data_IF_905906742418
#
_entry.id   IF_905906742418
#
_cell.length_a   1.000
_cell.length_b   1.000
_cell.length_c   1.000
_cell.angle_alpha   90.00
_cell.angle_beta   90.00
_cell.angle_gamma   90.00
#
_symmetry.space_group_name_H-M   'P 1'
#
loop_
_entity.id
_entity.type
_entity.pdbx_description
1 polymer ?
#
# COMPACT_ATOMS: atom_id res chain seq x y z
N UNK A 1 24.36 -29.98 27.06
CA UNK A 1 23.75 -30.15 25.39
C UNK A 1 22.57 -30.60 25.07
N UNK A 2 21.28 -30.61 26.26
CA UNK A 2 20.05 -29.95 25.63
C UNK A 2 19.88 -28.07 25.39
N UNK A 3 20.63 -27.80 25.95
CA UNK A 3 20.35 -25.89 25.67
C UNK A 3 20.22 -25.56 24.16
N UNK A 4 21.49 -25.92 23.33
CA UNK A 4 21.19 -25.84 22.38
C UNK A 4 20.44 -25.99 21.25
N UNK A 5 19.67 -27.56 21.49
CA UNK A 5 18.83 -27.87 20.68
C UNK A 5 18.04 -26.99 20.86
N UNK A 6 17.56 -26.88 22.08
CA UNK A 6 16.13 -25.98 22.38
C UNK A 6 16.72 -24.30 21.71
N UNK A 7 17.42 -24.14 22.26
CA UNK A 7 18.13 -22.82 21.28
C UNK A 7 17.39 -22.78 19.65
N UNK A 8 18.11 -24.03 19.20
CA UNK A 8 17.93 -23.77 17.80
C UNK A 8 16.62 -24.11 17.56
N UNK A 9 15.81 -25.12 18.08
CA UNK A 9 14.36 -25.06 18.21
C UNK A 9 13.48 -23.59 18.67
N UNK A 10 13.94 -22.88 19.08
CA UNK A 10 13.39 -21.55 19.52
C UNK A 10 13.98 -20.49 18.58
N UNK A 11 14.59 -20.17 17.91
CA UNK A 11 15.40 -19.29 17.00
C UNK A 11 14.65 -19.62 15.78
N UNK A 12 14.03 -18.41 15.20
CA UNK A 12 13.43 -18.08 14.01
C UNK A 12 14.49 -18.62 13.01
N UNK A 13 14.10 -19.45 12.22
CA UNK A 13 15.14 -19.92 11.13
C UNK A 13 15.59 -18.84 10.44
N UNK A 14 16.47 -18.49 9.56
CA UNK A 14 16.49 -17.47 8.48
C UNK A 14 15.39 -17.34 7.67
N UNK A 15 15.43 -15.66 6.87
CA UNK A 15 14.94 -15.27 6.00
C UNK A 15 14.84 -15.97 4.59
N UNK A 16 14.46 -16.17 3.50
CA UNK A 16 14.78 -16.88 2.86
C UNK A 16 14.78 -16.19 1.54
N UNK A 17 14.88 -14.60 2.02
CA UNK A 17 15.54 -13.74 1.36
C UNK A 17 16.38 -12.43 2.06
N UNK A 18 17.51 -11.80 1.62
CA UNK A 18 18.17 -10.47 2.16
C UNK A 18 18.30 -9.87 1.02
N UNK A 19 18.53 -8.17 1.72
CA UNK A 19 18.75 -7.02 1.14
C UNK A 19 20.10 -6.95 1.41
N UNK A 20 20.16 -6.73 -0.35
CA UNK A 20 21.89 -6.21 -0.61
C UNK A 20 21.88 -4.56 -1.10
N UNK A 21 22.90 -3.68 -0.45
CA UNK A 21 23.07 -2.60 -1.19
C UNK A 21 23.61 -2.64 -1.85
N UNK A 22 23.27 -2.01 -3.22
CA UNK A 22 24.24 -1.72 -4.41
C UNK A 22 24.38 -0.61 -5.01
N UNK A 23 23.60 0.83 -4.29
CA UNK A 23 23.97 1.73 -4.75
C UNK A 23 23.73 2.86 -3.60
N UNK A 24 24.28 4.02 -3.53
CA UNK A 24 23.89 4.90 -2.54
C UNK A 24 24.11 6.52 -3.13
N UNK A 25 23.22 7.68 -2.64
CA UNK A 25 23.99 8.50 -2.83
C UNK A 25 22.67 9.60 -2.88
N UNK A 26 22.80 11.32 -3.16
CA UNK A 26 21.76 12.21 -3.14
C UNK A 26 21.08 11.62 -4.82
N UNK A 27 19.79 12.31 -5.11
CA UNK A 27 18.94 12.57 -5.93
C UNK A 27 19.64 12.63 -7.66
N UNK A 28 20.68 13.23 -7.50
CA UNK A 28 21.48 13.42 -8.88
C UNK A 28 22.26 11.91 -9.39
N UNK A 29 22.78 10.55 -8.52
CA UNK A 29 23.02 9.54 -9.13
C UNK A 29 21.60 8.99 -9.39
N UNK A 30 20.29 9.23 -9.15
CA UNK A 30 18.73 8.46 -9.38
C UNK A 30 18.14 9.39 -10.09
N UNK A 31 18.90 10.40 -11.01
CA UNK A 31 17.65 11.12 -11.84
C UNK A 31 16.46 10.78 -12.83
N UNK A 32 16.44 8.98 -12.83
CA UNK A 32 15.54 8.24 -13.68
C UNK A 32 14.29 8.17 -12.24
N UNK A 33 14.52 8.49 -11.27
CA UNK A 33 13.55 8.33 -10.29
C UNK A 33 12.38 9.79 -10.22
N UNK A 34 12.48 11.02 -10.75
CA UNK A 34 11.89 11.97 -10.88
C UNK A 34 11.59 12.27 -9.52
N UNK A 35 13.00 12.68 -8.93
CA UNK A 35 12.63 13.08 -7.78
C UNK A 35 13.32 14.30 -7.28
N UNK A 36 13.56 15.22 -8.44
CA UNK A 36 14.42 16.81 -8.23
C UNK A 36 13.40 17.76 -7.66
N UNK A 37 12.19 17.38 -6.97
CA UNK A 37 11.41 18.84 -5.99
C UNK A 37 11.78 18.21 -5.03
N UNK A 38 12.54 17.10 -4.90
CA UNK A 38 13.67 16.43 -3.48
C UNK A 38 14.85 16.30 -3.17
N UNK A 39 15.31 17.52 -3.94
CA UNK A 39 16.67 17.59 -3.80
C UNK A 39 17.88 17.13 -2.23
N UNK A 40 17.13 17.10 -1.12
CA UNK A 40 17.53 17.18 -0.09
C UNK A 40 17.31 15.38 0.70
N UNK A 41 16.94 14.55 -0.25
CA UNK A 41 17.02 13.32 -0.32
C UNK A 41 18.18 12.94 -0.40
N UNK A 42 18.26 11.44 0.74
CA UNK A 42 19.09 10.42 0.05
C UNK A 42 19.14 9.27 -0.14
N UNK A 43 18.89 8.68 -1.23
CA UNK A 43 18.46 7.53 -1.91
C UNK A 43 19.40 6.59 -1.64
N UNK A 44 19.11 5.07 -1.64
CA UNK A 44 19.72 3.58 -1.77
C UNK A 44 19.29 2.68 -2.47
N UNK A 45 20.15 1.91 -3.31
CA UNK A 45 19.31 1.01 -4.19
C UNK A 45 19.23 -0.33 -3.51
N UNK A 46 18.10 -1.22 -3.33
CA UNK A 46 19.15 -2.92 -2.54
C UNK A 46 18.15 -3.30 -3.27
N UNK A 47 19.10 -4.43 -3.34
CA UNK A 47 18.30 -5.86 -4.47
C UNK A 47 18.14 -6.78 -3.49
N UNK A 48 17.13 -7.50 -3.98
CA UNK A 48 16.22 -8.76 -2.50
C UNK A 48 16.44 -9.63 -3.05
N UNK A 49 17.72 -10.58 -2.37
CA UNK A 49 18.26 -11.99 -3.21
C UNK A 49 17.44 -13.15 -2.24
N UNK A 50 17.57 -14.21 -3.11
CA UNK A 50 16.94 -15.53 -2.36
C UNK A 50 18.02 -16.11 -2.83
N UNK A 51 18.46 -17.44 -1.60
CA UNK A 51 19.71 -18.19 -1.79
C UNK A 51 19.28 -19.00 -3.21
N UNK A 52 20.38 -19.65 -3.59
CA UNK A 52 20.14 -20.25 -5.49
C UNK A 52 19.13 -19.58 -6.25
N UNK A 53 19.26 -18.28 -6.30
CA UNK A 53 18.83 -17.75 -7.65
C UNK A 53 19.35 -16.25 -7.81
N UNK A 54 20.25 -16.60 -9.32
CA UNK A 54 20.91 -15.76 -9.98
C UNK A 54 20.68 -14.20 -9.73
N UNK A 55 19.46 -13.92 -10.04
CA UNK A 55 18.86 -12.49 -10.62
C UNK A 55 17.88 -11.86 -9.24
N UNK A 56 18.16 -10.69 -9.04
CA UNK A 56 17.19 -10.56 -7.29
C UNK A 56 15.84 -11.05 -8.08
N UNK A 57 15.21 -10.86 -7.01
CA UNK A 57 13.93 -10.95 -7.41
C UNK A 57 12.83 -10.10 -6.95
N UNK A 58 13.40 -8.83 -6.51
CA UNK A 58 12.55 -7.45 -6.53
C UNK A 58 13.87 -6.32 -5.99
N UNK A 59 13.55 -5.21 -6.27
CA UNK A 59 14.62 -4.03 -6.60
C UNK A 59 13.12 -2.92 -5.48
N UNK A 60 14.52 -2.74 -4.33
CA UNK A 60 14.02 -1.77 -3.43
C UNK A 60 14.24 0.17 -3.73
N UNK A 61 14.39 0.68 -3.92
CA UNK A 61 14.40 2.02 -3.51
C UNK A 61 13.89 2.61 -2.01
N UNK A 62 14.90 2.84 -1.66
CA UNK A 62 14.61 3.74 0.60
C UNK A 62 15.09 5.11 0.31
N UNK A 63 14.31 6.21 0.99
CA UNK A 63 14.87 7.77 1.03
C UNK A 63 14.89 7.74 2.32
N UNK A 64 15.68 8.89 2.59
CA UNK A 64 16.17 9.17 3.50
C UNK A 64 16.69 11.10 3.89
N UNK A 65 15.74 11.54 4.70
CA UNK A 65 16.48 12.81 4.75
C UNK A 65 17.39 13.00 6.65
N UNK A 66 18.65 13.60 5.83
CA UNK A 66 19.51 13.26 6.89
C UNK A 66 19.51 12.17 7.76
N UNK A 67 19.85 12.07 9.13
CA UNK A 67 19.58 10.87 10.09
C UNK A 67 17.97 9.94 10.01
N UNK A 68 17.36 10.42 9.80
CA UNK A 68 16.02 9.59 9.70
C UNK A 68 16.00 8.42 9.13
N UNK A 69 15.52 7.28 9.63
CA UNK A 69 15.35 5.94 9.15
C UNK A 69 14.81 6.09 7.95
N UNK A 70 15.35 5.43 6.37
CA UNK A 70 14.23 4.53 5.66
C UNK A 70 13.24 4.84 5.55
N UNK A 71 12.70 5.56 4.17
CA UNK A 71 11.29 5.04 3.84
C UNK A 71 11.38 4.38 2.39
N UNK A 72 10.93 3.19 2.62
CA UNK A 72 10.54 2.65 1.24
C UNK A 72 9.96 3.26 -0.04
N UNK A 73 10.31 4.25 -0.97
CA UNK A 73 9.63 5.19 -2.29
C UNK A 73 9.27 3.92 -3.51
N UNK A 74 9.65 3.03 -3.33
CA UNK A 74 9.40 1.86 -5.02
C UNK A 74 9.66 0.52 -4.56
N UNK A 75 9.21 -0.39 -4.75
CA UNK A 75 9.43 -1.65 -4.97
C UNK A 75 9.01 -2.16 -6.35
N UNK A 76 10.09 -2.86 -7.33
CA UNK A 76 9.74 -3.14 -8.01
C UNK A 76 10.39 -4.76 -8.36
N UNK A 77 8.99 -5.44 -8.27
CA UNK A 77 8.97 -6.91 -8.46
C UNK A 77 9.47 -7.68 -10.00
N UNK A 78 10.01 -8.20 -9.50
CA UNK A 78 10.93 -9.02 -10.66
C UNK A 78 10.44 -10.37 -11.03
N UNK A 79 9.86 -11.09 -10.34
CA UNK A 79 9.08 -11.88 -10.50
C UNK A 79 7.47 -11.77 -11.00
N UNK A 80 6.96 -12.78 -11.39
CA UNK A 80 5.10 -12.93 -12.31
C UNK A 80 4.32 -12.60 -10.95
N UNK A 81 4.77 -12.46 -9.22
CA UNK A 81 4.52 -12.36 -8.09
C UNK A 81 4.36 -11.56 -7.51
N UNK A 82 3.42 -10.60 -6.76
CA UNK A 82 4.08 -9.82 -5.39
C UNK A 82 4.32 -10.80 -4.47
N UNK A 83 5.63 -10.08 -4.17
CA UNK A 83 6.28 -10.41 -2.44
C UNK A 83 6.74 -9.49 -1.86
N UNK A 84 6.78 -9.91 -0.37
CA UNK A 84 6.69 -8.83 0.55
C UNK A 84 6.17 -7.37 0.53
N UNK A 85 6.17 -6.95 -0.62
CA UNK A 85 5.29 -5.53 -0.58
C UNK A 85 4.77 -5.67 -2.36
N UNK A 86 3.61 -4.98 -2.36
CA UNK A 86 2.94 -4.84 -3.78
C UNK A 86 4.02 -3.53 -4.56
N UNK A 87 3.97 -3.64 -6.00
CA UNK A 87 4.49 -2.80 -6.86
C UNK A 87 3.56 -1.58 -6.47
N UNK A 88 4.42 -0.53 -6.78
CA UNK A 88 4.12 1.01 -6.80
C UNK A 88 4.37 1.84 -7.96
N UNK A 89 3.75 2.37 -8.76
CA UNK A 89 4.43 3.78 -9.53
C UNK A 89 5.25 4.89 -8.76
N UNK A 90 6.63 5.47 -8.49
CA UNK A 90 6.82 6.61 -7.66
C UNK A 90 6.46 7.58 -8.61
N UNK A 91 6.02 7.83 -9.87
CA UNK A 91 5.66 9.00 -10.36
C UNK A 91 3.93 9.05 -9.86
N UNK A 92 3.12 7.99 -9.93
CA UNK A 92 2.10 8.63 -8.91
C UNK A 92 1.96 8.78 -7.37
N UNK A 93 3.02 8.21 -6.52
CA UNK A 93 3.12 9.09 -5.67
C UNK A 93 3.72 10.21 -5.39
N UNK A 94 4.67 10.59 -6.33
CA UNK A 94 4.98 11.79 -6.20
C UNK A 94 3.85 13.16 -6.70
N UNK A 95 3.54 12.57 -7.80
CA UNK A 95 2.16 13.43 -7.78
C UNK A 95 0.80 13.33 -6.76
N UNK A 96 0.94 12.44 -6.08
CA UNK A 96 0.13 12.49 -4.49
C UNK A 96 1.10 13.44 -3.90
N UNK A 97 1.66 13.04 -3.35
CA UNK A 97 2.30 14.29 -2.43
C UNK A 97 2.34 15.81 -3.01
N UNK A 98 2.90 15.75 -4.39
CA UNK A 98 2.50 17.32 -4.86
C UNK A 98 1.13 17.84 -4.74
N UNK A 99 0.22 17.18 -4.79
CA UNK A 99 -1.43 17.04 -4.86
C UNK A 99 -1.61 17.47 -2.99
N UNK A 100 -1.21 16.89 -2.32
CA UNK A 100 -1.29 16.68 -0.91
C UNK A 100 -0.90 18.51 -0.47
N UNK A 101 0.64 18.53 -1.14
CA UNK A 101 0.95 19.76 -0.32
C UNK A 101 0.18 20.81 -1.05
N UNK A 102 -0.79 20.93 -2.27
CA UNK A 102 -1.31 22.17 -3.14
C UNK A 102 -2.68 22.12 -2.00
N UNK A 103 -3.49 21.15 -1.97
CA UNK A 103 -4.70 20.75 -1.41
C UNK A 103 -4.79 20.85 -0.21
N UNK A 104 -4.37 20.32 0.82
CA UNK A 104 -4.57 19.73 2.29
C UNK A 104 -3.83 20.78 2.95
N UNK A 105 -4.74 21.55 3.93
CA UNK A 105 -3.95 21.95 5.07
C UNK A 105 -2.98 21.31 5.56
N UNK A 106 -1.91 22.02 6.16
CA UNK A 106 -0.82 21.62 6.78
C UNK A 106 -1.24 21.05 8.40
N UNK A 107 -1.48 21.48 8.73
CA UNK A 107 -2.39 21.36 10.40
C UNK A 107 -3.43 19.99 10.07
N UNK A 108 -4.11 19.49 8.75
CA UNK A 108 -5.21 18.42 8.88
C UNK A 108 -4.50 16.92 8.65
N UNK A 109 -4.63 15.93 9.75
CA UNK A 109 -4.19 14.71 9.87
C UNK A 109 -4.70 13.82 8.51
N UNK A 110 -3.89 13.21 7.94
CA UNK A 110 -3.73 12.34 6.53
C UNK A 110 -3.78 10.88 7.23
N UNK A 111 -5.17 10.30 6.80
CA UNK A 111 -4.75 8.81 6.64
C UNK A 111 -4.07 7.93 5.36
N UNK A 112 -3.57 6.99 5.43
CA UNK A 112 -3.37 6.74 4.49
C UNK A 112 -2.61 4.88 5.07
N UNK A 113 -2.90 3.99 3.80
CA UNK A 113 -1.74 2.54 4.12
C UNK A 113 -0.65 3.40 4.73
N UNK A 114 0.13 2.22 5.61
CA UNK A 114 0.62 2.96 6.57
C UNK A 114 2.36 2.96 5.37
N UNK A 115 2.50 2.39 5.13
CA UNK A 115 3.58 2.74 4.03
C UNK A 115 3.76 3.76 3.36
N UNK A 116 2.17 4.07 2.34
CA UNK A 116 1.95 5.48 2.16
C UNK A 116 1.91 6.91 2.76
N UNK A 117 1.65 6.38 4.12
CA UNK A 117 1.84 7.16 5.20
C UNK A 117 3.16 8.11 5.47
N UNK A 118 3.88 7.13 5.50
CA UNK A 118 5.37 6.94 5.97
C UNK A 118 5.96 8.00 4.09
N UNK A 119 5.56 7.63 2.95
CA UNK A 119 6.06 7.83 1.92
C UNK A 119 6.03 9.59 1.35
N UNK A 120 4.06 10.14 2.13
CA UNK A 120 3.78 11.32 2.06
C UNK A 120 4.61 11.87 3.14
N UNK A 121 4.70 11.45 4.10
CA UNK A 121 5.35 12.66 5.68
C UNK A 121 7.02 12.60 5.08
N UNK A 122 7.53 11.66 4.66
CA UNK A 122 8.89 12.38 3.85
C UNK A 122 8.96 13.28 2.63
N UNK A 123 8.16 13.10 2.07
CA UNK A 123 7.80 13.90 0.92
C UNK A 123 7.55 15.06 0.74
N UNK A 124 6.12 15.13 2.16
CA UNK A 124 6.01 16.59 2.18
C UNK A 124 5.72 17.12 3.44
N UNK A 125 6.31 16.53 4.75
CA UNK A 125 6.26 16.88 5.55
C UNK A 125 5.18 17.01 6.48
N UNK A 126 4.06 16.51 6.24
CA UNK A 126 2.67 16.46 6.75
C UNK A 126 2.23 15.29 7.29
N UNK A 127 1.66 15.82 8.55
CA UNK A 127 1.45 15.00 9.70
C UNK A 127 0.53 13.58 9.19
N UNK A 128 0.81 12.29 9.48
CA UNK A 128 -0.11 11.23 9.09
C UNK A 128 -0.17 10.42 10.52
N UNK A 129 -0.93 9.79 10.58
CA UNK A 129 -1.88 9.08 11.37
C UNK A 129 -0.80 8.16 11.72
N UNK A 130 -0.29 7.18 10.83
CA UNK A 130 1.25 6.23 10.78
C UNK A 130 2.26 6.89 10.24
N UNK A 131 3.37 6.26 11.22
CA UNK A 131 4.56 7.00 10.66
C UNK A 131 5.70 5.71 11.38
N UNK A 132 5.18 4.72 11.86
CA UNK A 132 6.20 3.46 11.80
C UNK A 132 5.90 2.72 10.84
N UNK A 133 7.12 1.73 10.64
CA UNK A 133 7.03 0.38 9.67
C UNK A 133 6.38 -0.51 10.63
N UNK A 134 4.82 -0.73 9.99
CA UNK A 134 4.08 -1.85 10.59
C UNK A 134 4.48 -3.04 10.43
N UNK A 135 4.37 -3.30 8.77
CA UNK A 135 5.26 -4.68 8.36
C UNK A 135 3.74 -5.67 8.02
N UNK A 136 3.09 -5.03 7.86
CA UNK A 136 1.23 -5.42 7.39
C UNK A 136 0.87 -5.13 6.33
N UNK A 137 0.12 -6.18 5.77
CA UNK A 137 0.33 -7.49 5.49
C UNK A 137 1.66 -7.22 4.86
N UNK A 138 2.43 -8.85 5.32
CA UNK A 138 3.54 -8.72 4.23
C UNK A 138 2.94 -9.93 3.22
N UNK A 139 3.31 -9.76 2.08
CA UNK A 139 2.93 -10.48 1.08
C UNK A 139 3.36 -12.12 1.01
N UNK A 140 3.48 -13.08 1.44
CA UNK A 140 4.56 -14.67 2.00
C UNK A 140 3.89 -15.07 1.01
N UNK A 141 5.05 -15.29 -0.12
CA UNK A 141 4.46 -16.70 -1.34
C UNK A 141 4.17 -18.35 -0.46
N UNK A 142 3.19 -19.17 -1.21
CA UNK A 142 3.05 -20.03 -0.46
C UNK A 142 4.30 -21.09 0.10
N UNK A 143 5.52 -20.94 -0.36
CA UNK A 143 7.10 -21.59 -0.23
C UNK A 143 7.57 -21.39 0.79
N UNK A 144 7.01 -20.03 1.14
CA UNK A 144 7.82 -19.32 2.23
C UNK A 144 6.84 -19.30 3.65
N UNK A 145 5.75 -19.31 3.77
CA UNK A 145 4.72 -19.83 4.51
C UNK A 145 4.90 -20.32 5.72
N UNK A 146 6.08 -21.50 5.94
CA UNK A 146 6.53 -21.95 6.92
C UNK A 146 7.86 -20.95 7.64
N UNK A 147 7.92 -20.09 7.27
CA UNK A 147 9.13 -18.53 7.38
C UNK A 147 8.89 -17.87 7.86
N UNK A 148 7.28 -16.97 7.90
CA UNK A 148 6.66 -16.01 8.19
C UNK A 148 7.54 -15.61 9.11
N UNK A 149 7.39 -15.93 10.45
CA UNK A 149 8.22 -15.74 12.05
C UNK A 149 9.37 -15.09 11.39
N UNK A 150 10.72 -15.52 10.63
CA UNK A 150 11.89 -15.74 9.94
C UNK A 150 11.98 -14.42 9.15
N UNK A 151 11.03 -14.21 8.58
CA UNK A 151 10.46 -12.72 7.59
C UNK A 151 10.09 -11.72 8.75
N UNK A 152 9.36 -11.68 9.47
CA UNK A 152 8.65 -10.67 10.29
C UNK A 152 9.97 -10.23 10.98
N UNK A 153 10.70 -11.07 11.70
CA UNK A 153 11.90 -10.99 12.27
C UNK A 153 13.00 -10.35 11.82
N UNK A 154 12.89 -10.44 10.33
CA UNK A 154 14.44 -9.96 9.15
C UNK A 154 13.73 -8.70 8.81
N UNK A 155 12.36 -8.05 8.72
CA UNK A 155 11.80 -6.85 8.78
C UNK A 155 11.73 -5.98 9.59
N UNK A 156 11.78 -6.45 10.48
CA UNK A 156 11.99 -5.54 12.04
C UNK A 156 13.20 -5.67 12.11
N UNK A 157 14.41 -5.78 11.85
CA UNK A 157 15.42 -5.89 12.22
C UNK A 157 15.96 -4.82 10.98
N UNK A 158 15.61 -5.08 9.70
CA UNK A 158 16.11 -4.17 8.83
C UNK A 158 15.59 -2.81 9.01
N UNK A 159 14.53 -2.35 9.17
CA UNK A 159 13.36 -1.39 9.22
C UNK A 159 13.29 -0.63 11.02
N UNK A 160 14.37 -1.38 11.71
CA UNK A 160 14.42 -1.19 12.75
C UNK A 160 13.03 -1.28 14.33
N UNK A 161 12.96 -0.54 14.63
CA UNK A 161 12.13 -1.15 16.02
C UNK A 161 10.17 -0.60 15.37
N UNK A 162 9.68 -1.80 15.74
CA UNK A 162 8.42 -2.23 15.44
C UNK A 162 7.31 -0.87 15.59
N UNK A 163 6.31 -0.66 15.14
CA UNK A 163 5.65 0.55 15.72
C UNK A 163 5.01 0.37 16.88
N UNK A 164 4.29 0.83 18.03
CA UNK A 164 3.83 1.22 19.44
C UNK A 164 2.16 -0.07 19.16
N UNK A 165 2.18 -0.17 20.25
CA UNK A 165 1.48 -0.99 20.66
C UNK A 165 0.02 -0.24 20.15
N UNK A 166 0.08 1.05 20.11
CA UNK A 166 -1.29 2.18 20.08
C UNK A 166 -1.14 2.43 18.53
N UNK A 167 0.01 2.68 17.66
CA UNK A 167 -0.07 2.68 16.36
C UNK A 167 -0.57 1.58 15.91
N UNK A 168 -0.45 0.23 16.14
CA UNK A 168 -0.87 -0.97 15.72
C UNK A 168 -2.11 -1.14 16.28
N UNK A 169 -3.02 -0.98 17.16
CA UNK A 169 -4.07 -0.47 16.98
C UNK A 169 -4.77 0.09 16.31
N UNK A 170 -4.47 1.60 16.12
CA UNK A 170 -5.17 2.69 15.21
C UNK A 170 -5.02 2.09 13.78
N UNK A 171 -4.13 1.35 13.17
CA UNK A 171 -3.84 0.66 12.13
C UNK A 171 -4.86 -0.44 12.33
N UNK A 172 -4.80 -1.16 12.50
CA UNK A 172 -6.31 -2.44 13.00
C UNK A 172 -7.74 -1.61 12.81
N UNK A 173 -7.71 -0.46 13.22
CA UNK A 173 -8.74 0.15 13.77
C UNK A 173 -9.34 0.53 12.13
N UNK A 174 -8.08 1.46 11.27
CA UNK A 174 -8.56 1.87 9.93
C UNK A 174 -8.72 0.84 9.15
N UNK A 175 -8.04 -0.50 8.91
CA UNK A 175 -8.29 -1.76 8.46
C UNK A 175 -9.64 -2.06 8.55
N UNK A 176 -9.99 -2.19 9.57
CA UNK A 176 -11.63 -2.31 10.21
C UNK A 176 -12.60 -1.15 9.48
N UNK A 177 -12.26 -0.09 9.17
CA UNK A 177 -13.13 1.27 8.82
C UNK A 177 -12.97 1.16 7.17
N UNK A 178 -12.15 -0.07 6.47
CA UNK A 178 -12.00 0.60 4.91
C UNK A 178 -12.67 -0.76 4.49
N UNK A 179 -13.45 -1.50 5.61
CA UNK A 179 -14.01 -2.88 5.24
C UNK A 179 -14.96 -3.21 6.11
N UNK A 180 -15.72 -1.89 6.69
CA UNK A 180 -17.16 -1.47 7.55
C UNK A 180 -18.15 -1.25 6.37
N UNK A 181 -19.59 -0.73 6.02
CA UNK A 181 -19.66 -0.03 5.38
C UNK A 181 -19.40 1.55 5.26
N UNK A 182 -20.60 1.98 4.50
CA UNK A 182 -19.76 3.16 4.23
C UNK A 182 -20.41 4.18 5.50
N UNK A 183 -21.07 4.13 6.10
CA UNK A 183 -21.52 4.95 7.43
C UNK A 183 -20.77 4.69 8.65
N UNK A 184 -20.65 3.57 9.02
CA UNK A 184 -19.64 2.83 9.66
C UNK A 184 -18.30 3.25 9.98
N UNK A 185 -17.76 2.93 8.72
CA UNK A 185 -16.72 3.06 8.27
C UNK A 185 -15.71 4.61 7.93
N UNK A 186 -16.95 5.56 7.53
CA UNK A 186 -16.67 7.17 7.88
C UNK A 186 -16.60 7.74 9.41
N UNK A 187 -17.48 6.65 10.19
CA UNK A 187 -17.18 7.09 11.42
C UNK A 187 -16.47 7.06 12.36
N UNK A 188 -15.50 5.88 12.11
CA UNK A 188 -14.55 4.96 12.30
C UNK A 188 -12.83 5.71 11.53
N UNK A 189 -13.41 6.46 10.47
CA UNK A 189 -12.14 7.60 10.50
C UNK A 189 -12.58 8.94 11.21
N UNK A 190 -12.94 9.50 11.28
CA UNK A 190 -13.63 10.60 11.54
C UNK A 190 -13.29 10.56 13.62
N UNK A 191 -12.85 9.09 14.11
CA UNK A 191 -12.64 9.02 15.33
C UNK A 191 -10.76 9.25 15.12
N UNK A 192 -10.31 8.49 14.62
CA UNK A 192 -9.09 7.87 14.02
C UNK A 192 -8.38 9.30 13.58
N UNK A 193 -9.11 10.46 13.11
CA UNK A 193 -8.51 11.79 13.34
C UNK A 193 -9.04 12.95 14.33
N UNK A 194 -9.70 12.27 15.14
CA UNK A 194 -9.67 12.94 16.92
C UNK A 194 -10.34 14.01 16.43
N UNK A 195 -12.07 13.48 15.50
CA UNK A 195 -13.19 14.54 15.08
C UNK A 195 -12.83 15.70 14.64
N UNK A 196 -11.44 16.02 14.33
CA UNK A 196 -11.19 17.29 12.96
C UNK A 196 -11.45 16.83 11.65
N UNK A 197 -11.16 17.75 11.20
CA UNK A 197 -11.46 17.58 9.21
C UNK A 197 -10.27 16.88 9.12
N UNK A 198 -10.40 16.23 8.58
CA UNK A 198 -8.94 15.44 8.13
C UNK A 198 -9.28 14.56 6.37
N UNK A 199 -7.68 13.52 5.71
CA UNK A 199 -7.99 12.70 4.76
C UNK A 199 -7.81 11.53 4.53
N UNK A 200 -8.74 11.10 3.68
CA UNK A 200 -7.83 9.58 3.79
C UNK A 200 -7.17 10.02 2.36
N UNK A 201 -6.31 8.85 1.71
CA UNK A 201 -5.61 8.55 0.73
C UNK A 201 -5.88 7.12 0.46
N UNK A 202 -6.09 6.74 -0.77
CA UNK A 202 -6.26 5.29 -0.78
C UNK A 202 -6.29 5.01 -2.22
N UNK A 203 -5.21 3.67 -2.18
CA UNK A 203 -4.92 3.33 -3.45
C UNK A 203 -5.24 2.55 -4.12
N UNK A 204 -5.47 1.65 -5.46
CA UNK A 204 -6.06 0.22 -5.78
C UNK A 204 -5.56 -0.87 -4.99
N UNK A 205 -4.33 -0.81 -5.08
CA UNK A 205 -3.61 -2.15 -4.38
C UNK A 205 -4.03 -1.89 -3.23
N UNK A 206 -4.44 -0.75 -2.22
CA UNK A 206 -5.07 -1.30 -0.85
C UNK A 206 -5.87 -2.25 -1.12
N UNK A 207 -6.83 -2.44 -2.12
CA UNK A 207 -7.92 -3.43 -2.27
C UNK A 207 -7.17 -5.31 -1.81
N UNK A 208 -5.93 -5.58 -2.41
CA UNK A 208 -5.60 -6.36 -2.54
C UNK A 208 -4.59 -6.97 -0.92
N UNK A 209 -3.87 -5.88 -0.41
CA UNK A 209 -3.39 -5.48 1.21
C UNK A 209 -4.26 -5.63 1.86
N UNK A 210 -5.83 -5.28 1.75
CA UNK A 210 -6.46 -5.24 2.75
C UNK A 210 -7.15 -6.70 2.95
N UNK A 211 -7.81 -7.12 1.79
CA UNK A 211 -8.53 -8.53 1.13
C UNK A 211 -7.38 -9.86 1.64
N UNK A 212 -5.52 -9.51 1.80
CA UNK A 212 -4.83 -10.49 2.62
C UNK A 212 -5.29 -10.02 4.34
N UNK A 213 -5.84 -9.50 5.33
CA UNK A 213 -5.78 -8.77 6.17
C UNK A 213 -7.18 -8.71 7.05
N UNK A 214 -7.91 -9.46 5.65
CA UNK A 214 -9.36 -9.56 5.98
C UNK A 214 -10.51 -10.02 5.17
N UNK A 215 -9.74 -11.33 5.01
CA UNK A 215 -10.40 -12.42 3.68
C UNK A 215 -11.73 -13.06 4.39
N UNK A 216 -11.96 -12.57 5.81
CA UNK A 216 -13.39 -12.83 6.11
C UNK A 216 -14.43 -11.78 5.94
N UNK A 217 -13.67 -10.39 5.37
CA UNK A 217 -14.80 -9.08 4.90
C UNK A 217 -14.64 -8.58 3.21
N UNK A 218 -13.46 -9.12 3.17
CA UNK A 218 -13.20 -8.52 1.87
C UNK A 218 -12.55 -9.49 0.98
N UNK A 219 -12.78 -10.08 -0.22
CA UNK A 219 -12.97 -11.35 -1.02
C UNK A 219 -12.00 -10.58 -2.14
N UNK A 220 -10.86 -10.56 -2.67
CA UNK A 220 -10.30 -10.07 -3.47
C UNK A 220 -9.13 -10.97 -4.43
N UNK A 221 -9.76 -10.39 -5.79
CA UNK A 221 -8.32 -11.57 -6.46
C UNK A 221 -7.87 -10.17 -7.57
N UNK A 222 -6.90 -10.72 -8.27
CA UNK A 222 -6.03 -9.67 -9.41
C UNK A 222 -5.71 -10.64 -10.30
N UNK A 223 -5.72 -9.56 -11.46
CA UNK A 223 -4.89 -10.98 -12.67
C UNK A 223 -4.28 -9.48 -13.56
N UNK A 224 -2.98 -10.24 -13.80
CA UNK A 224 -2.57 -8.70 -14.88
C UNK A 224 -2.44 -9.29 -16.36
N UNK A 225 -3.26 -8.48 -16.92
CA UNK A 225 -3.35 -9.00 -18.53
C UNK A 225 -2.48 -8.00 -19.20
N UNK A 226 -1.92 -8.25 -20.69
CA UNK A 226 -1.08 -7.76 -21.68
C UNK A 226 -1.87 -6.53 -22.12
N UNK A 227 -1.10 -5.83 -22.14
CA UNK A 227 -1.77 -4.38 -23.13
C UNK A 227 -0.98 -4.11 -24.43
N UNK A 228 -1.45 -4.68 -25.46
CA UNK A 228 -1.19 -4.86 -26.80
C UNK A 228 -1.18 -3.57 -27.66
N UNK A 229 -0.13 -2.87 -27.43
CA UNK A 229 -0.10 -2.05 -28.87
C UNK A 229 -1.48 -1.07 -28.57
N UNK A 230 -1.81 -0.78 -27.21
CA UNK A 230 -2.69 0.43 -27.10
C UNK A 230 -4.05 -0.21 -27.21
N UNK A 231 -4.43 -1.76 -27.65
CA UNK A 231 -5.59 -2.24 -27.61
C UNK A 231 -6.82 -2.33 -25.99
N UNK A 232 -7.33 -0.97 -26.02
CA UNK A 232 -7.77 -0.74 -25.25
C UNK A 232 -9.16 -1.68 -25.09
N UNK A 233 -9.92 -2.03 -26.04
CA UNK A 233 -11.39 -2.44 -26.55
C UNK A 233 -10.99 -4.06 -25.93
N UNK A 234 -9.91 -4.70 -26.67
CA UNK A 234 -9.51 -6.31 -26.66
C UNK A 234 -9.04 -6.24 -24.93
N UNK A 235 -7.96 -5.50 -24.46
CA UNK A 235 -8.11 -5.39 -22.87
C UNK A 235 -9.40 -5.60 -22.60
N UNK A 236 -10.31 -5.09 -22.34
CA UNK A 236 -11.95 -4.60 -21.69
C UNK A 236 -12.21 -6.20 -22.04
N UNK A 237 -12.57 -6.81 -22.98
CA UNK A 237 -12.81 -7.95 -23.52
C UNK A 237 -12.50 -9.03 -22.57
N UNK A 238 -11.44 -9.05 -22.38
CA UNK A 238 -10.21 -10.26 -21.59
C UNK A 238 -10.65 -9.90 -20.37
N UNK A 239 -10.79 -9.10 -19.85
CA UNK A 239 -11.18 -8.57 -17.81
C UNK A 239 -12.62 -9.15 -18.09
N UNK A 240 -13.38 -8.41 -19.17
CA UNK A 240 -15.05 -8.72 -18.54
C UNK A 240 -15.34 -10.83 -18.71
N UNK A 241 -14.63 -11.49 -19.91
CA UNK A 241 -14.57 -12.36 -19.70
C UNK A 241 -13.75 -13.37 -18.40
N UNK A 242 -12.71 -12.79 -17.88
CA UNK A 242 -11.93 -13.35 -16.75
C UNK A 242 -13.46 -13.17 -15.59
N UNK A 243 -13.62 -11.74 -15.37
CA UNK A 243 -15.13 -11.66 -13.95
C UNK A 243 -15.75 -12.72 -14.81
N UNK A 244 -16.55 -12.96 -15.62
CA UNK A 244 -17.26 -13.83 -15.73
C UNK A 244 -16.83 -15.26 -15.57
N UNK A 245 -15.85 -16.16 -16.02
CA UNK A 245 -15.48 -16.82 -15.95
C UNK A 245 -15.73 -17.36 -14.66
N UNK A 246 -15.10 -16.65 -13.41
CA UNK A 246 -14.59 -16.58 -12.51
C UNK A 246 -15.99 -16.59 -11.44
N UNK A 247 -16.74 -15.95 -12.05
CA UNK A 247 -18.04 -15.40 -11.25
C UNK A 247 -17.74 -14.14 -10.29
N UNK A 248 -17.14 -13.38 -10.19
CA UNK A 248 -16.67 -12.24 -9.38
C UNK A 248 -17.53 -11.20 -10.11
N UNK A 249 -17.74 -10.25 -8.87
CA UNK A 249 -19.07 -9.30 -8.69
C UNK A 249 -18.48 -8.03 -9.33
N UNK A 250 -17.18 -7.38 -9.67
CA UNK A 250 -16.51 -6.03 -9.48
C UNK A 250 -15.52 -6.65 -10.25
N UNK A 251 -15.36 -5.53 -10.82
CA UNK A 251 -13.50 -5.16 -11.01
C UNK A 251 -12.90 -3.51 -11.45
N UNK A 252 -12.11 -3.41 -11.14
CA UNK A 252 -11.00 -2.14 -11.58
C UNK A 252 -9.84 -2.18 -11.92
N UNK A 253 -9.00 -1.65 -13.15
CA UNK A 253 -8.14 -1.53 -13.60
C UNK A 253 -6.88 -0.73 -12.95
N UNK A 254 -5.71 -0.93 -13.45
CA UNK A 254 -4.74 -0.03 -12.88
C UNK A 254 -3.48 0.03 -13.87
N UNK A 255 -2.95 0.43 -14.43
CA UNK A 255 -1.72 0.30 -15.37
C UNK A 255 -0.71 0.02 -14.25
N UNK A 256 -0.18 -1.22 -15.08
CA UNK A 256 1.24 -1.35 -13.90
C UNK A 256 2.56 -1.03 -14.52
N UNK A 257 2.79 -1.26 -15.78
CA UNK A 257 3.85 -1.10 -17.04
C UNK A 257 2.95 -0.35 -18.10
N UNK A 258 4.01 0.09 -19.26
CA UNK A 258 3.60 0.33 -20.75
C UNK A 258 2.86 -1.02 -21.05
N UNK A 259 3.25 -1.70 -20.86
CA UNK A 259 2.94 -3.50 -21.41
C UNK A 259 1.88 -4.14 -20.52
N UNK A 260 1.53 -3.83 -19.63
CA UNK A 260 0.60 -4.27 -18.15
C UNK A 260 -0.43 -3.87 -17.41
N UNK A 261 -1.84 -4.13 -17.45
CA UNK A 261 -2.99 -3.49 -16.65
C UNK A 261 -2.88 -4.80 -15.52
N UNK A 262 -2.91 -4.59 -14.62
CA UNK A 262 -3.80 -5.03 -13.30
C UNK A 262 -5.14 -5.24 -12.86
N UNK A 263 -6.07 -5.91 -13.24
CA UNK A 263 -7.33 -5.53 -12.87
C UNK A 263 -7.38 -6.82 -11.64
N UNK A 264 -8.14 -5.53 -10.84
CA UNK A 264 -8.33 -5.92 -9.45
C UNK A 264 -9.79 -6.58 -9.38
N UNK A 265 -10.46 -7.67 -8.69
CA UNK A 265 -11.54 -8.03 -8.52
C UNK A 265 -12.18 -8.40 -7.40
N UNK A 266 -13.58 -8.05 -7.26
CA UNK A 266 -14.07 -8.45 -6.27
C UNK A 266 -14.99 -9.72 -6.33
N UNK A 267 -14.48 -10.69 -4.82
CA UNK A 267 -14.74 -12.09 -5.70
C UNK A 267 -16.40 -12.50 -5.30
N UNK A 268 -17.02 -11.28 -4.29
CA UNK A 268 -18.87 -11.49 -3.92
C UNK A 268 -19.03 -10.22 -3.85
N UNK A 269 -20.89 -10.14 -3.48
CA UNK A 269 -21.12 -8.96 -3.40
C UNK A 269 -20.97 -7.94 -2.42
N UNK A 270 -21.09 -9.38 -1.37
CA UNK A 270 -20.56 -8.00 0.20
C UNK A 270 -19.12 -7.68 0.14
N UNK A 271 -18.19 -8.04 -0.34
CA UNK A 271 -17.28 -6.91 -0.59
C UNK A 271 -17.35 -5.58 -1.46
N UNK A 272 -18.05 -5.87 -2.40
CA UNK A 272 -18.59 -4.61 -3.26
C UNK A 272 -19.26 -3.56 -2.00
N UNK A 273 -19.88 -3.52 -0.96
CA UNK A 273 -20.34 -2.85 -0.01
C UNK A 273 -19.19 -2.46 1.06
N UNK A 274 -18.08 -2.90 0.64
CA UNK A 274 -17.05 -2.01 1.82
C UNK A 274 -16.84 -1.05 1.79
N UNK A 275 -16.38 -0.21 2.56
CA UNK A 275 -16.14 1.31 2.09
C UNK A 275 -14.95 1.24 1.45
N UNK A 276 -14.27 0.76 1.63
CA UNK A 276 -12.74 1.12 0.48
C UNK A 276 -13.55 0.49 -1.08
N UNK A 277 -14.02 -0.18 -0.73
CA UNK A 277 -14.71 -0.64 -2.41
C UNK A 277 -15.82 0.27 -3.09
N UNK A 278 -16.42 0.99 -2.43
CA UNK A 278 -16.93 2.43 -2.67
C UNK A 278 -16.28 3.97 -2.83
N UNK A 279 -14.97 3.30 -2.18
CA UNK A 279 -14.42 4.91 -2.63
C UNK A 279 -13.33 4.61 -3.39
N UNK A 280 -13.23 3.36 -4.44
CA UNK A 280 -12.42 3.40 -5.71
C UNK A 280 -13.50 3.03 -7.06
N UNK A 281 -12.92 3.33 -7.72
CA UNK A 281 -13.49 3.05 -9.39
C UNK A 281 -13.51 1.83 -9.13
N UNK A 282 -14.32 0.79 -9.06
CA UNK A 282 -14.94 -0.54 -9.07
C UNK A 282 -16.16 -0.31 -10.54
N UNK A 283 -16.74 -1.44 -11.19
CA UNK A 283 -17.69 -1.05 -12.08
C UNK A 283 -19.06 -1.20 -11.07
N UNK A 284 -19.04 -1.31 -9.75
CA UNK A 284 -20.58 -1.53 -8.82
C UNK A 284 -20.16 -0.25 -7.81
N UNK A 285 -19.49 0.65 -7.86
CA UNK A 285 -19.29 1.48 -7.32
C UNK A 285 -19.44 2.78 -7.89
N UNK A 286 -19.81 4.17 -7.07
CA UNK A 286 -20.02 5.48 -7.48
C UNK A 286 -19.00 6.38 -6.55
N UNK A 287 -17.89 6.17 -6.45
CA UNK A 287 -16.80 6.81 -5.52
C UNK A 287 -16.99 8.38 -5.51
N UNK A 288 -17.73 9.40 -6.76
CA UNK A 288 -18.26 10.56 -6.89
C UNK A 288 -19.34 11.08 -6.05
N UNK A 289 -20.37 10.17 -5.61
CA UNK A 289 -21.33 10.24 -5.11
C UNK A 289 -21.48 10.20 -3.77
N UNK A 290 -20.36 9.80 -3.00
CA UNK A 290 -20.19 9.43 -1.74
C UNK A 290 -20.34 10.53 -1.14
N UNK A 291 -21.62 10.54 -0.26
CA UNK A 291 -21.98 11.94 0.70
C UNK A 291 -21.29 11.96 2.14
N UNK A 292 -20.56 11.02 2.43
CA UNK A 292 -19.53 10.85 3.74
C UNK A 292 -18.47 11.44 3.78
N UNK A 293 -17.73 11.61 2.66
CA UNK A 293 -16.69 11.57 2.38
C UNK A 293 -16.55 12.48 0.86
N UNK A 294 -15.37 13.61 0.56
CA UNK A 294 -15.65 14.77 -0.25
C UNK A 294 -14.57 14.19 -0.91
N UNK A 295 -14.70 14.06 -2.76
CA UNK A 295 -13.22 13.36 -3.08
C UNK A 295 -12.40 14.82 -3.82
N UNK A 296 -11.10 14.56 -3.41
CA UNK A 296 -10.62 16.14 -3.41
C UNK A 296 -9.32 15.86 -4.55
N UNK A 297 -9.24 14.29 -4.58
CA UNK A 297 -7.71 14.33 -5.95
C UNK A 297 -7.90 12.54 -6.15
N UNK A 298 -7.43 12.53 -7.41
CA UNK A 298 -7.25 11.83 -8.06
C UNK A 298 -6.58 11.51 -9.51
N UNK A 299 -5.35 10.61 -9.07
CA UNK A 299 -4.58 10.43 -10.16
C UNK A 299 -3.79 8.81 -10.33
N UNK A 300 -4.04 8.28 -11.65
CA UNK A 300 -3.43 6.59 -11.47
C UNK A 300 -4.18 5.95 -10.57
N UNK A 301 -3.45 5.44 -9.69
CA UNK A 301 -3.96 4.37 -8.38
C UNK A 301 -4.61 5.22 -7.71
N UNK A 302 -4.45 6.19 -6.78
CA UNK A 302 -4.74 6.98 -5.90
C UNK A 302 -5.84 8.05 -5.80
N UNK A 303 -6.90 7.80 -5.04
CA UNK A 303 -8.04 8.69 -4.24
C UNK A 303 -8.10 8.88 -2.93
N UNK A 304 -7.89 10.68 -2.78
CA UNK A 304 -7.90 11.54 -1.67
C UNK A 304 -9.30 11.66 -1.75
N UNK A 305 -9.72 11.73 -0.53
CA UNK A 305 -10.32 12.10 0.19
C UNK A 305 -10.79 12.73 1.02
N UNK A 306 -11.57 14.07 1.59
CA UNK A 306 -11.70 15.05 2.63
C UNK A 306 -12.75 14.66 3.65
N UNK A 307 -12.38 13.85 4.45
CA UNK A 307 -13.15 13.48 6.02
C UNK A 307 -13.75 15.03 6.77
N UNK A 308 -15.15 14.80 6.08
CA UNK A 308 -15.72 16.11 7.29
C UNK A 308 -15.06 16.19 8.57
N UNK A 309 -15.18 17.23 9.40
CA UNK A 309 -15.13 17.38 11.12
C UNK A 309 -16.67 16.56 11.78
N UNK A 310 -16.58 16.39 13.01
CA UNK A 310 -18.02 15.81 13.75
C UNK A 310 -18.69 16.84 13.62
N UNK A 311 -19.72 16.88 13.25
CA UNK A 311 -20.46 18.15 13.58
C UNK A 311 -21.26 18.38 15.07
N UNK A 312 -20.94 19.22 15.68
CA UNK A 312 -21.41 19.50 16.93
C UNK A 312 -22.91 18.82 17.23
N UNK A 313 -22.83 18.16 18.04
CA UNK A 313 -24.17 17.39 18.54
C UNK A 313 -25.50 18.72 18.89
N UNK A 314 -25.73 19.40 18.00
CA UNK A 314 -27.39 20.30 18.38
C UNK A 314 -27.96 19.28 19.37
N UNK A 315 -27.43 20.13 20.38
CA UNK A 315 -28.32 20.29 21.79
C UNK A 315 -29.66 20.61 21.95
#
# INVERSE_FOLDING_TARGET
MFGWLAYTWLSPGQAPYHYKLTEEGGIEKFSKLGLEAWPDLSISKQEVRVEGVDQPVAVAHLASRGNAKPVMLLWENRTGEPMVFVDGKLSELTALASAIAKHVPKDAPILAWWDTSRQIQLLTGYETIFKSQLGEPLITPPLWKPKVEAIKSYEREFWGAPASADESRKFQRFADALTADVQEGSAMLRELTGGREGYVAVHLSDLYKLGLMRPDRLGVAYKDFPLRGGDVHGLSGMVKRWLTDNKYTSYSVHGISENYVRAYFLTDAKSSNTFLAQLLPLTTSQPLDLKAVQLVYQQGGYWVYKIPSAQPSSS
#
